data_IF_059404274155
#
_entry.id   IF_059404274155
#
_cell.length_a   1.000
_cell.length_b   1.000
_cell.length_c   1.000
_cell.angle_alpha   90.00
_cell.angle_beta   90.00
_cell.angle_gamma   90.00
#
_symmetry.space_group_name_H-M   'P 1'
#
loop_
_entity.id
_entity.type
_entity.pdbx_description
1 polymer ?
#
# COMPACT_ATOMS: atom_id res chain seq x y z
N UNK A 1 -18.41 3.61 -1.18
CA UNK A 1 -18.84 3.47 0.26
C UNK A 1 -18.36 2.23 0.89
N UNK A 2 -17.22 1.61 1.40
CA UNK A 2 -16.84 0.44 1.79
C UNK A 2 -17.01 0.73 2.96
N UNK A 3 -18.49 0.91 3.60
CA UNK A 3 -18.78 1.05 5.21
C UNK A 3 -19.30 -0.30 6.17
N UNK A 4 -19.14 -1.36 4.95
CA UNK A 4 -19.64 -2.81 5.32
C UNK A 4 -17.96 -3.42 6.06
N UNK A 5 -17.28 -2.67 5.13
CA UNK A 5 -15.63 -3.13 5.36
C UNK A 5 -15.14 -3.05 7.03
N UNK A 6 -15.17 -1.73 6.93
CA UNK A 6 -14.78 -0.78 8.05
C UNK A 6 -15.43 -1.14 9.59
N UNK A 7 -16.75 -1.78 9.49
CA UNK A 7 -17.61 -2.75 10.70
C UNK A 7 -17.35 -3.36 10.50
N UNK A 8 -17.01 -4.46 9.73
CA UNK A 8 -16.53 -5.96 9.86
C UNK A 8 -15.15 -5.96 10.46
N UNK A 9 -14.19 -5.46 10.44
CA UNK A 9 -13.37 -5.00 10.80
C UNK A 9 -12.85 -4.20 12.66
N UNK A 10 -13.95 -3.56 12.79
CA UNK A 10 -14.31 -3.60 14.59
C UNK A 10 -15.03 -4.44 14.92
N UNK A 11 -15.90 -5.16 14.35
CA UNK A 11 -16.49 -6.17 15.15
C UNK A 11 -15.74 -7.25 15.12
N UNK A 12 -14.51 -7.90 14.16
CA UNK A 12 -13.53 -8.82 14.47
C UNK A 12 -12.43 -8.09 15.70
N UNK A 13 -12.35 -7.10 15.53
CA UNK A 13 -11.14 -6.26 16.63
C UNK A 13 -11.62 -6.90 17.88
N UNK A 14 -13.57 -6.28 18.01
CA UNK A 14 -13.93 -6.48 19.35
C UNK A 14 -14.21 -7.86 19.61
N UNK A 15 -14.57 -8.72 18.88
CA UNK A 15 -14.05 -10.42 19.44
C UNK A 15 -12.89 -10.91 19.76
N UNK A 16 -12.02 -10.62 18.87
CA UNK A 16 -10.71 -10.84 19.18
C UNK A 16 -9.70 -10.70 20.40
N UNK A 17 -10.13 -9.41 21.10
CA UNK A 17 -10.04 -8.53 22.10
C UNK A 17 -8.49 -8.16 21.61
N UNK A 18 -8.37 -7.56 19.90
CA UNK A 18 -7.45 -6.99 19.69
C UNK A 18 -7.22 -5.46 18.94
N UNK A 19 -6.08 -4.72 19.10
CA UNK A 19 -6.32 -3.17 18.63
C UNK A 19 -7.19 -3.15 17.25
N UNK A 20 -8.55 -2.48 16.87
CA UNK A 20 -8.10 -2.25 15.43
C UNK A 20 -6.79 -2.20 14.28
N UNK A 21 -6.12 -1.38 14.90
CA UNK A 21 -4.77 -0.97 14.25
C UNK A 21 -4.24 -1.98 13.68
N UNK A 22 -3.79 -3.16 14.80
CA UNK A 22 -3.57 -4.24 14.56
C UNK A 22 -4.27 -4.95 13.50
N UNK A 23 -5.04 -5.10 13.58
CA UNK A 23 -5.93 -5.80 12.50
C UNK A 23 -5.67 -5.80 10.86
N UNK A 24 -5.74 -3.51 10.79
CA UNK A 24 -5.14 -3.02 9.52
C UNK A 24 -4.38 -3.69 9.50
N UNK A 25 -3.08 -3.06 9.89
CA UNK A 25 -2.06 -3.91 9.68
C UNK A 25 -1.55 -4.88 8.97
N UNK A 26 -2.15 -6.08 9.93
CA UNK A 26 -2.55 -7.48 9.11
C UNK A 26 -3.01 -7.23 7.63
N UNK A 27 -3.41 -7.09 7.63
CA UNK A 27 -4.77 -6.83 6.21
C UNK A 27 -3.52 -6.05 4.94
N UNK A 28 -2.87 -4.96 5.60
CA UNK A 28 -2.50 -4.34 4.69
C UNK A 28 -1.24 -4.69 4.82
N UNK A 29 -0.81 -6.12 5.34
CA UNK A 29 0.47 -6.82 5.00
C UNK A 29 0.41 -8.07 3.97
N UNK A 30 -0.94 -8.36 4.20
CA UNK A 30 -1.32 -9.34 3.80
C UNK A 30 -1.75 -9.30 1.96
N UNK A 31 -2.48 -7.88 2.22
CA UNK A 31 -2.74 -7.53 0.75
C UNK A 31 -1.26 -7.10 0.36
N UNK A 32 -0.49 -6.57 0.84
CA UNK A 32 0.83 -6.18 0.16
C UNK A 32 1.24 -7.56 -0.40
N UNK A 33 1.30 -8.72 -0.09
CA UNK A 33 1.86 -9.71 -0.06
C UNK A 33 0.95 -10.66 -1.08
N UNK A 34 -0.42 -10.56 -1.31
CA UNK A 34 -1.26 -10.84 -2.70
C UNK A 34 -0.77 -10.03 -3.73
N UNK A 35 -0.84 -8.76 -3.51
CA UNK A 35 -0.15 -7.88 -4.66
C UNK A 35 0.92 -8.08 -5.21
N UNK A 36 1.95 -8.18 -4.53
CA UNK A 36 3.61 -8.96 -4.57
C UNK A 36 3.10 -10.50 -5.86
N UNK A 37 2.58 -11.46 -4.96
CA UNK A 37 2.32 -12.35 -5.85
C UNK A 37 1.73 -12.38 -7.40
N UNK A 38 0.85 -11.45 -7.46
CA UNK A 38 -0.01 -11.92 -8.98
C UNK A 38 0.17 -10.80 -9.58
N UNK A 39 1.23 -9.87 -9.52
CA UNK A 39 1.54 -8.10 -10.36
C UNK A 39 3.07 -8.92 -11.04
N UNK A 40 3.91 -10.01 -10.37
CA UNK A 40 4.95 -10.15 -10.96
C UNK A 40 6.35 -9.43 -10.94
N UNK A 41 6.26 -8.42 -10.61
CA UNK A 41 7.35 -7.32 -10.26
C UNK A 41 7.23 -7.23 -8.94
N UNK A 42 8.33 -7.51 -7.81
CA UNK A 42 8.56 -7.55 -6.54
C UNK A 42 8.92 -5.85 -6.42
N UNK A 43 7.23 -4.92 -6.59
CA UNK A 43 7.57 -3.89 -6.53
C UNK A 43 6.97 -3.78 -4.57
N UNK A 44 8.21 -2.99 -4.13
CA UNK A 44 7.69 -2.74 -2.60
C UNK A 44 6.54 -1.97 -2.34
N UNK A 45 5.61 -2.32 -2.61
CA UNK A 45 4.38 -1.88 -2.12
C UNK A 45 3.92 -1.19 -0.96
N UNK A 46 3.72 -0.59 -0.55
CA UNK A 46 2.72 -0.66 0.56
C UNK A 46 1.04 0.04 0.58
N UNK A 47 0.35 -0.81 1.04
CA UNK A 47 -0.66 -0.46 0.93
C UNK A 47 -1.45 0.32 2.47
N UNK A 48 -2.33 0.84 1.82
CA UNK A 48 -2.48 1.92 2.63
C UNK A 48 -4.22 2.12 2.97
N UNK A 49 -5.02 1.78 4.38
CA UNK A 49 -6.47 1.46 4.54
C UNK A 49 -6.93 2.83 5.31
N UNK A 50 -7.84 4.09 4.46
CA UNK A 50 -8.62 4.55 4.76
C UNK A 50 -9.38 4.13 6.16
N UNK A 51 -9.04 4.35 7.60
CA UNK A 51 -9.79 3.67 8.42
C UNK A 51 -11.24 3.98 8.57
N UNK A 52 -11.52 5.07 7.72
CA UNK A 52 -13.24 5.78 7.84
C UNK A 52 -14.03 5.47 6.90
N UNK A 53 -13.09 5.37 5.87
CA UNK A 53 -14.17 5.50 4.35
C UNK A 53 -13.69 3.66 3.85
N UNK A 54 -12.51 3.38 4.09
CA UNK A 54 -12.72 2.07 4.07
C UNK A 54 -11.69 1.92 2.56
N UNK A 55 -11.42 2.87 1.88
CA UNK A 55 -10.45 3.42 0.81
C UNK A 55 -9.21 2.71 0.76
N UNK A 56 -9.16 1.90 0.06
CA UNK A 56 -7.32 1.24 -0.70
C UNK A 56 -6.37 1.86 -1.32
N UNK A 57 -6.06 2.31 -0.64
CA UNK A 57 -4.53 3.16 -1.70
C UNK A 57 -3.28 1.82 -1.48
N UNK A 58 -2.79 2.09 -2.97
CA UNK A 58 -1.35 1.23 -3.15
C UNK A 58 -0.43 2.03 -3.48
N UNK A 59 0.67 2.56 -3.25
CA UNK A 59 1.85 3.15 -3.40
C UNK A 59 3.17 2.18 -3.57
N UNK A 60 3.77 2.42 -4.72
CA UNK A 60 4.75 2.10 -5.25
C UNK A 60 5.88 2.56 -4.26
N UNK A 61 6.84 1.95 -3.53
CA UNK A 61 7.79 2.69 -3.20
C UNK A 61 9.02 2.74 -3.74
N UNK A 62 10.40 3.97 -4.09
CA UNK A 62 10.85 4.47 -4.97
C UNK A 62 12.07 4.58 -4.14
N UNK A 63 13.24 3.92 -4.16
CA UNK A 63 14.30 4.82 -3.63
C UNK A 63 15.16 4.92 -4.24
N UNK A 64 15.28 6.53 -3.67
CA UNK A 64 15.99 7.49 -3.91
C UNK A 64 17.28 7.09 -4.58
N UNK A 65 18.29 7.21 -5.57
CA UNK A 65 19.32 6.72 -6.44
C UNK A 65 20.27 8.11 -6.96
N UNK A 66 21.28 8.00 -7.05
CA UNK A 66 22.09 9.46 -7.90
C UNK A 66 21.75 8.85 -9.25
N UNK A 67 21.41 7.67 -9.84
CA UNK A 67 21.27 7.50 -11.23
C UNK A 67 20.20 5.91 -11.09
N UNK A 68 19.10 6.12 -11.53
CA UNK A 68 18.34 5.48 -11.50
C UNK A 68 18.43 4.57 -12.53
N UNK A 69 18.36 2.67 -12.07
CA UNK A 69 19.15 1.74 -13.08
C UNK A 69 17.46 1.06 -13.40
N UNK A 70 16.22 1.15 -12.39
CA UNK A 70 14.95 0.59 -12.34
C UNK A 70 14.38 1.33 -12.12
N UNK A 71 13.38 1.60 -13.26
CA UNK A 71 12.38 2.90 -12.92
C UNK A 71 11.58 2.52 -11.97
N UNK A 72 11.06 1.05 -11.98
CA UNK A 72 10.07 0.49 -11.09
C UNK A 72 10.71 0.25 -9.81
N UNK A 73 11.48 0.47 -9.27
CA UNK A 73 12.09 0.73 -7.90
C UNK A 73 12.85 1.58 -7.51
N UNK A 74 13.55 2.20 -8.27
CA UNK A 74 14.05 3.55 -8.02
C UNK A 74 13.61 4.77 -8.90
N UNK A 75 14.38 5.63 -8.23
CA UNK A 75 14.00 7.74 -8.83
C UNK A 75 15.19 8.47 -8.54
N UNK A 76 15.65 8.91 -9.54
CA UNK A 76 17.28 9.66 -9.08
C UNK A 76 16.69 10.58 -8.40
N UNK A 77 17.72 11.06 -7.41
CA UNK A 77 17.86 12.00 -6.86
C UNK A 77 17.08 13.29 -7.51
N UNK A 78 17.38 13.78 -8.38
CA UNK A 78 17.22 14.78 -9.53
C UNK A 78 15.61 15.22 -9.87
N UNK A 79 14.99 13.97 -9.79
CA UNK A 79 13.37 13.43 -10.02
C UNK A 79 12.63 14.19 -8.98
N UNK A 80 13.19 13.10 -7.83
CA UNK A 80 13.18 13.19 -6.70
C UNK A 80 12.62 14.89 -5.94
N UNK A 81 13.84 15.60 -6.03
CA UNK A 81 13.66 16.80 -5.33
C UNK A 81 13.04 17.42 -6.87
N UNK A 82 12.18 17.14 -7.44
CA UNK A 82 11.24 17.68 -8.21
C UNK A 82 9.75 17.49 -7.74
N UNK A 83 9.68 16.67 -6.91
CA UNK A 83 8.50 16.03 -6.14
C UNK A 83 8.42 16.92 -5.06
N UNK A 84 9.20 16.69 -4.53
CA UNK A 84 9.60 17.32 -2.85
C UNK A 84 11.34 17.86 -2.65
N UNK A 85 11.72 19.27 -2.49
CA UNK A 85 12.98 19.75 -2.49
C UNK A 85 13.69 18.89 -1.60
N UNK A 86 13.23 18.21 -0.11
CA UNK A 86 13.64 18.01 0.64
C UNK A 86 14.00 16.19 0.78
N UNK A 87 14.01 15.60 -0.52
CA UNK A 87 14.45 14.79 -0.50
C UNK A 87 15.62 14.55 -0.77
N UNK A 88 16.30 13.20 0.15
CA UNK A 88 18.11 13.18 0.27
C UNK A 88 17.80 11.61 -0.25
N UNK A 89 19.43 11.39 -1.11
CA UNK A 89 19.70 9.95 -1.66
C UNK A 89 19.48 8.48 -0.11
N UNK A 90 18.72 7.67 -0.76
CA UNK A 90 18.34 6.91 0.04
C UNK A 90 16.97 7.06 1.06
N UNK A 91 16.74 7.59 0.19
CA UNK A 91 14.74 8.11 1.13
C UNK A 91 14.47 7.35 -0.30
N UNK A 92 12.58 7.44 0.61
CA UNK A 92 11.75 6.30 -0.24
C UNK A 92 10.61 7.59 -0.65
N UNK A 93 10.74 7.61 -1.95
CA UNK A 93 9.04 8.27 -2.62
C UNK A 93 8.35 7.52 -3.08
N UNK A 94 7.31 8.00 -2.00
CA UNK A 94 5.72 7.26 -2.41
C UNK A 94 5.26 7.45 -3.44
N UNK A 95 4.87 6.40 -4.77
CA UNK A 95 4.03 6.73 -5.64
C UNK A 95 2.84 5.92 -6.00
N UNK A 96 1.39 6.82 -5.93
CA UNK A 96 0.32 6.17 -6.21
C UNK A 96 0.14 5.37 -7.12
N UNK A 97 0.05 4.25 -7.07
CA UNK A 97 -0.54 2.94 -8.09
C UNK A 97 -1.59 2.38 -8.13
N UNK A 98 -2.41 2.26 -7.08
CA UNK A 98 -3.46 2.46 -6.65
C UNK A 98 -4.73 1.98 -8.34
N UNK A 99 -4.60 0.58 -8.36
CA UNK A 99 -5.32 0.38 -9.57
C UNK A 99 -7.43 0.31 -9.38
N UNK A 100 -8.01 1.12 -10.46
CA UNK A 100 -9.12 1.48 -10.76
C UNK A 100 -10.47 0.19 -10.00
N UNK A 101 -9.67 -0.67 -10.23
CA UNK A 101 -10.56 -2.79 -9.70
C UNK A 101 -10.01 -3.03 -8.50
N UNK A 102 -8.94 -1.92 -8.09
CA UNK A 102 -8.21 -2.89 -6.64
C UNK A 102 -8.91 -3.79 -5.22
N UNK A 103 -10.33 -2.52 -4.88
CA UNK A 103 -11.34 -2.94 -4.10
C UNK A 103 -12.22 -4.36 -4.28
N UNK A 104 -12.27 -4.23 -5.84
CA UNK A 104 -12.76 -5.91 -6.53
C UNK A 104 -11.60 -6.73 -6.20
N UNK A 105 -10.62 -6.68 -6.62
CA UNK A 105 -9.43 -7.64 -6.45
C UNK A 105 -8.91 -7.94 -4.78
N UNK A 106 -9.51 -7.46 -3.96
CA UNK A 106 -8.92 -7.76 -2.86
C UNK A 106 -10.58 -8.23 -2.24
N UNK A 107 -11.55 -7.68 -2.62
CA UNK A 107 -12.37 -8.68 -1.78
C UNK A 107 -12.42 -10.27 -2.93
N UNK A 108 -12.45 -10.09 -3.31
CA UNK A 108 -12.12 -11.71 -4.44
C UNK A 108 -11.22 -12.81 -3.70
N UNK A 109 -9.90 -12.09 -3.30
CA UNK A 109 -8.86 -12.60 -2.54
C UNK A 109 -8.95 -12.96 -1.60
N UNK A 110 -10.03 -11.94 -0.58
CA UNK A 110 -10.56 -12.16 0.62
C UNK A 110 -11.11 -13.56 1.01
N UNK A 111 -11.79 -14.21 0.18
CA UNK A 111 -12.90 -14.85 0.13
C UNK A 111 -12.12 -16.76 0.27
N UNK A 112 -10.90 -16.38 -0.39
CA UNK A 112 -10.34 -17.72 -0.65
C UNK A 112 -9.44 -18.19 0.63
#
# INVERSE_FOLDING_TARGET
>A
MNVDFIQAIQDLAEERGIEEAVLFEAIEAALSSAYRRNFGTAQNVRIDIDRTTGEIHVYSQLKVVEEAQDPLLEISLADAKKINPNYELNDIVLREVTPKDFGRIAAQTAKQ
#
